data_IF_983525522252
#
_entry.id   IF_983525522252
#
_cell.length_a   1.000
_cell.length_b   1.000
_cell.length_c   1.000
_cell.angle_alpha   90.00
_cell.angle_beta   90.00
_cell.angle_gamma   90.00
#
_symmetry.space_group_name_H-M   'P 1'
#
loop_
_entity.id
_entity.type
_entity.pdbx_description
1 polymer ?
#
# COMPACT_ATOMS: atom_id res chain seq x y z
N UNK A 1 12.43 -29.13 -8.01
CA UNK A 1 11.91 -28.04 -9.12
C UNK A 1 12.55 -26.73 -8.56
N UNK A 2 13.37 -26.54 -7.37
CA UNK A 2 13.90 -24.93 -6.76
C UNK A 2 15.04 -24.21 -7.25
N UNK A 3 15.43 -24.56 -8.42
CA UNK A 3 16.65 -24.14 -9.30
C UNK A 3 16.14 -22.73 -10.19
N UNK A 4 14.37 -22.70 -10.45
CA UNK A 4 14.31 -21.96 -11.16
C UNK A 4 13.22 -20.54 -10.58
N UNK A 5 12.69 -21.42 -9.17
CA UNK A 5 12.15 -20.09 -8.20
C UNK A 5 13.93 -19.46 -7.83
N UNK A 6 14.41 -19.72 -7.23
CA UNK A 6 15.49 -19.27 -6.92
C UNK A 6 16.34 -17.76 -7.84
N UNK A 7 16.48 -18.63 -8.86
CA UNK A 7 17.31 -17.74 -9.97
C UNK A 7 16.04 -16.28 -10.12
N UNK A 8 14.57 -16.58 -10.22
CA UNK A 8 13.37 -15.55 -10.76
C UNK A 8 13.82 -14.73 -9.48
N UNK A 9 13.53 -14.89 -8.06
CA UNK A 9 13.93 -14.17 -6.93
C UNK A 9 14.62 -13.58 -6.71
N UNK A 10 16.05 -13.52 -7.40
CA UNK A 10 17.02 -12.76 -7.38
C UNK A 10 16.92 -11.48 -8.63
N UNK A 11 16.56 -12.48 -9.47
CA UNK A 11 16.35 -11.37 -10.74
C UNK A 11 15.25 -10.01 -9.98
N UNK A 12 14.71 -10.43 -9.56
CA UNK A 12 13.24 -9.94 -8.99
C UNK A 12 14.08 -9.12 -8.12
N UNK A 13 14.73 -9.48 -7.33
CA UNK A 13 15.30 -8.41 -6.04
C UNK A 13 16.29 -7.35 -6.14
N UNK A 14 17.13 -7.82 -7.50
CA UNK A 14 17.85 -6.82 -7.98
C UNK A 14 16.99 -5.32 -8.78
N UNK A 15 16.06 -5.61 -9.57
CA UNK A 15 15.13 -5.14 -10.11
C UNK A 15 14.53 -4.24 -9.15
N UNK A 16 13.82 -4.71 -7.66
CA UNK A 16 13.58 -3.84 -6.41
C UNK A 16 14.50 -2.86 -6.12
N UNK A 17 15.94 -3.23 -5.81
CA UNK A 17 16.63 -2.71 -5.26
C UNK A 17 17.10 -1.30 -6.30
N UNK A 18 16.86 -1.74 -7.58
CA UNK A 18 17.13 -0.82 -9.05
C UNK A 18 16.38 0.57 -8.61
N UNK A 19 15.15 -0.14 -8.69
CA UNK A 19 13.88 1.21 -8.05
C UNK A 19 13.72 1.58 -6.56
N UNK A 20 14.47 0.86 -5.87
CA UNK A 20 14.59 1.77 -4.23
C UNK A 20 15.78 2.93 -4.47
N UNK A 21 16.71 2.51 -5.32
CA UNK A 21 17.43 3.43 -5.77
C UNK A 21 17.32 4.85 -6.62
N UNK A 22 16.33 4.43 -7.48
CA UNK A 22 15.54 5.35 -7.82
C UNK A 22 15.03 6.31 -7.44
N UNK A 23 14.41 5.58 -6.13
CA UNK A 23 13.30 6.49 -5.66
C UNK A 23 13.72 7.64 -4.89
N UNK A 24 15.09 6.76 -4.23
CA UNK A 24 16.08 7.69 -3.27
C UNK A 24 17.30 8.63 -3.58
N UNK A 25 17.78 7.98 -5.07
CA UNK A 25 18.74 8.64 -5.75
C UNK A 25 17.97 10.12 -6.64
N UNK A 26 17.47 9.70 -7.48
CA UNK A 26 16.79 10.42 -8.63
C UNK A 26 15.37 11.38 -8.24
N UNK A 27 15.86 12.53 -8.58
CA UNK A 27 14.99 13.90 -8.47
C UNK A 27 13.47 13.22 -9.20
N UNK A 28 13.23 12.62 -10.21
CA UNK A 28 12.09 12.02 -10.36
C UNK A 28 11.44 10.90 -9.71
N UNK A 29 12.26 10.10 -9.31
CA UNK A 29 11.70 8.92 -8.21
C UNK A 29 11.64 9.57 -7.00
N UNK A 30 12.38 10.79 -6.26
CA UNK A 30 11.65 11.35 -4.96
C UNK A 30 10.66 11.86 -5.33
N UNK A 31 10.28 12.33 -6.40
CA UNK A 31 8.79 13.33 -6.69
C UNK A 31 7.63 12.23 -6.72
N UNK A 32 7.99 10.53 -7.32
CA UNK A 32 6.82 10.04 -7.42
C UNK A 32 6.64 9.56 -6.03
N UNK A 33 8.02 8.85 -5.27
CA UNK A 33 7.91 8.64 -3.66
C UNK A 33 6.86 9.68 -3.07
N UNK A 34 7.01 10.92 -2.97
CA UNK A 34 6.29 12.06 -2.46
C UNK A 34 4.62 11.80 -3.14
N UNK A 35 4.50 11.82 -3.77
CA UNK A 35 3.05 11.42 -4.85
C UNK A 35 2.73 10.15 -3.94
N UNK A 36 3.22 8.85 -4.20
CA UNK A 36 2.77 7.89 -3.53
C UNK A 36 2.69 8.14 -1.83
N UNK A 37 3.19 8.36 -1.36
CA UNK A 37 2.61 8.92 -0.21
C UNK A 37 1.69 10.05 0.47
N UNK A 38 1.09 10.43 -0.06
CA UNK A 38 0.25 11.47 -0.25
C UNK A 38 -0.61 10.39 -0.59
N UNK A 39 -0.88 9.19 -1.75
CA UNK A 39 -1.64 8.76 -2.45
C UNK A 39 -2.20 7.88 -0.96
N UNK A 40 -0.97 7.28 -0.26
CA UNK A 40 -1.08 6.58 1.01
C UNK A 40 -1.76 6.88 2.05
N UNK A 41 -1.59 8.21 2.41
CA UNK A 41 -2.36 8.98 3.56
C UNK A 41 -3.77 9.16 3.02
N UNK A 42 -4.41 9.35 1.87
CA UNK A 42 -5.35 9.40 1.22
C UNK A 42 -6.02 8.00 1.52
N UNK A 43 -5.84 6.91 0.93
CA UNK A 43 -6.49 5.89 1.39
C UNK A 43 -6.38 5.13 2.90
N UNK A 44 -5.60 6.13 3.71
CA UNK A 44 -5.22 5.57 5.31
C UNK A 44 -7.04 6.21 5.85
N UNK A 45 -6.92 7.73 4.66
CA UNK A 45 -8.53 8.12 5.54
C UNK A 45 -9.81 7.81 4.92
N UNK A 46 -9.48 7.42 3.70
CA UNK A 46 -10.69 6.58 3.02
C UNK A 46 -10.94 5.74 3.62
N UNK A 47 -9.92 4.50 4.35
CA UNK A 47 -10.29 3.14 4.98
C UNK A 47 -10.86 3.96 6.35
N UNK A 48 -10.36 4.74 7.16
CA UNK A 48 -10.74 4.97 8.69
C UNK A 48 -11.60 5.14 8.73
N UNK A 49 -12.68 6.51 7.42
CA UNK A 49 -13.75 6.92 6.77
C UNK A 49 -14.81 5.76 6.43
N UNK A 50 -14.45 4.90 5.82
CA UNK A 50 -15.36 3.40 6.01
C UNK A 50 -15.67 2.83 6.76
N UNK A 51 -14.47 2.76 7.52
CA UNK A 51 -14.62 1.69 8.42
C UNK A 51 -15.61 1.97 10.11
N UNK A 52 -15.51 3.52 10.19
CA UNK A 52 -16.27 4.44 11.21
C UNK A 52 -17.67 4.42 10.06
N UNK A 53 -17.82 4.32 9.39
CA UNK A 53 -19.27 4.41 8.73
C UNK A 53 -19.59 3.32 9.10
N UNK A 54 -19.12 1.82 8.54
CA UNK A 54 -19.40 1.03 8.19
C UNK A 54 -20.11 0.54 10.07
N UNK A 55 -18.87 1.17 10.81
CA UNK A 55 -19.63 0.70 12.49
C UNK A 55 -20.55 1.25 12.92
N UNK A 56 -20.67 2.57 12.85
CA UNK A 56 -21.53 3.36 12.80
C UNK A 56 -22.84 2.66 12.08
N UNK A 57 -23.13 2.02 10.87
CA UNK A 57 -24.17 0.77 10.59
C UNK A 57 -24.17 -0.20 11.08
N UNK A 58 -23.50 -1.04 11.49
CA UNK A 58 -23.26 -2.04 12.57
C UNK A 58 -24.57 -1.58 14.01
N UNK A 59 -23.35 -0.87 13.92
CA UNK A 59 -24.32 0.01 15.43
C UNK A 59 -25.76 -0.22 15.88
N UNK A 60 -25.87 0.75 14.51
CA UNK A 60 -27.40 0.87 14.62
C UNK A 60 -28.22 -0.46 14.13
N UNK A 61 -27.89 -1.45 13.43
CA UNK A 61 -28.49 -2.74 13.29
C UNK A 61 -28.42 -3.33 14.25
N UNK A 62 -27.58 -3.13 15.58
CA UNK A 62 -27.77 -3.84 16.52
C UNK A 62 -28.86 -3.36 17.90
N UNK A 63 -28.97 -1.72 17.57
CA UNK A 63 -29.81 -0.93 18.29
C UNK A 63 -31.07 -1.43 17.93
N UNK A 64 -31.35 -1.47 16.73
CA UNK A 64 -32.91 -1.89 16.12
C UNK A 64 -33.10 -3.21 15.81
N UNK A 65 -32.04 -4.16 16.79
CA UNK A 65 -32.72 -5.71 16.92
C UNK A 65 -33.04 -6.10 18.37
N UNK A 66 -33.22 -4.89 19.15
CA UNK A 66 -33.49 -4.74 20.31
C UNK A 66 -34.93 -4.79 20.66
#
# INVERSE_FOLDING_TARGET
EDDIDSKSKKGVMKSVAELKEFFASDPMGQKLAAICKELKDFFLLARTKARSALRDYVKRLMDEGE
#
